data_IF_681081326367
#
_entry.id   IF_681081326367
#
_cell.length_a   1.000
_cell.length_b   1.000
_cell.length_c   1.000
_cell.angle_alpha   90.00
_cell.angle_beta   90.00
_cell.angle_gamma   90.00
#
_symmetry.space_group_name_H-M   'P 1'
#
loop_
_entity.id
_entity.type
_entity.pdbx_description
1 polymer ?
#
# COMPACT_ATOMS: atom_id res chain seq x y z
N UNK A 1 31.25 58.97 14.55
CA UNK A 1 30.80 58.31 15.83
C UNK A 1 30.42 57.37 16.00
N UNK A 2 30.58 56.64 16.58
CA UNK A 2 30.33 54.89 16.89
C UNK A 2 29.20 55.29 17.60
N UNK A 3 27.77 54.48 17.52
CA UNK A 3 27.34 54.30 18.37
C UNK A 3 26.25 52.16 18.36
N UNK A 4 27.32 52.23 19.08
CA UNK A 4 26.99 50.66 20.07
C UNK A 4 25.82 50.05 19.53
N UNK A 5 26.00 48.62 18.66
CA UNK A 5 24.54 47.56 18.80
C UNK A 5 24.90 47.10 20.78
N UNK A 6 23.79 47.31 21.20
CA UNK A 6 22.75 46.67 22.12
C UNK A 6 21.27 45.40 22.13
N UNK A 7 21.94 44.42 22.55
CA UNK A 7 20.25 43.66 21.88
C UNK A 7 19.93 43.26 23.36
N UNK A 8 18.46 43.14 23.36
CA UNK A 8 17.94 42.70 24.34
C UNK A 8 17.18 41.51 24.07
N UNK A 9 16.36 40.79 24.61
CA UNK A 9 16.97 40.28 25.88
C UNK A 9 16.51 38.58 25.42
N UNK A 10 17.31 37.62 25.93
CA UNK A 10 16.33 36.40 25.83
C UNK A 10 15.03 35.62 26.39
N UNK A 11 13.88 36.08 24.91
CA UNK A 11 12.87 35.66 26.15
C UNK A 11 12.36 34.14 26.18
N UNK A 12 12.42 33.28 27.53
CA UNK A 12 11.64 31.92 27.50
C UNK A 12 10.86 31.62 26.89
N UNK A 13 10.59 30.19 26.20
CA UNK A 13 9.06 29.64 26.30
C UNK A 13 8.27 30.09 27.17
N UNK A 14 7.46 29.96 26.75
CA UNK A 14 5.74 29.30 27.62
C UNK A 14 5.66 27.90 27.86
N UNK A 15 5.13 27.50 29.42
CA UNK A 15 5.22 26.44 29.72
C UNK A 15 4.77 25.19 28.94
N UNK A 16 5.46 23.81 29.25
CA UNK A 16 4.98 22.84 28.78
C UNK A 16 3.92 22.57 29.85
N UNK A 17 2.60 22.39 29.51
CA UNK A 17 1.05 22.02 29.93
C UNK A 17 0.93 20.54 28.99
N UNK A 18 0.55 19.92 30.36
CA UNK A 18 -0.04 18.44 29.69
C UNK A 18 0.42 17.41 29.15
N UNK A 19 1.26 16.83 29.79
CA UNK A 19 1.48 15.21 29.46
C UNK A 19 -0.02 14.33 29.57
N UNK A 20 -0.62 14.50 28.92
CA UNK A 20 -2.32 13.43 28.86
C UNK A 20 -1.66 12.22 28.57
N UNK A 21 -1.39 11.76 29.51
CA UNK A 21 -1.64 10.11 29.36
C UNK A 21 -2.64 9.44 28.40
N UNK A 22 -2.54 8.84 27.87
CA UNK A 22 -4.05 7.76 27.02
C UNK A 22 -4.41 7.01 28.42
N UNK A 23 -5.59 6.98 28.16
CA UNK A 23 -6.92 6.96 28.91
C UNK A 23 -6.80 5.32 29.43
N UNK A 24 -7.11 4.80 30.51
CA UNK A 24 -6.62 3.52 30.83
C UNK A 24 -8.01 2.77 29.97
N UNK A 25 -6.95 1.34 29.90
CA UNK A 25 -7.64 0.56 29.33
C UNK A 25 -9.03 0.10 29.39
N UNK A 26 -10.09 -0.44 29.12
CA UNK A 26 -11.65 -0.42 29.34
C UNK A 26 -11.36 -2.14 30.65
N UNK A 27 -11.66 -2.42 31.50
CA UNK A 27 -11.31 -3.26 32.87
C UNK A 27 -11.84 -4.41 31.98
N UNK A 28 -11.33 -5.40 32.02
CA UNK A 28 -11.86 -6.64 31.77
C UNK A 28 -12.87 -7.41 32.64
N UNK A 29 -14.27 -7.66 32.22
CA UNK A 29 -15.40 -7.60 33.06
C UNK A 29 -14.67 -8.75 34.20
N UNK A 30 -14.67 -8.94 35.29
CA UNK A 30 -14.52 -9.53 36.51
C UNK A 30 -15.74 -10.63 36.37
N UNK A 31 -14.68 -12.14 36.03
CA UNK A 31 -15.48 -13.25 36.21
C UNK A 31 -16.31 -13.59 37.78
N UNK A 32 -17.29 -12.93 38.05
CA UNK A 32 -17.51 -13.55 39.55
C UNK A 32 -17.97 -14.42 39.34
N UNK A 33 -17.88 -15.78 40.20
CA UNK A 33 -19.15 -16.58 40.45
C UNK A 33 -18.20 -17.86 40.81
N UNK A 34 -17.48 -18.23 41.35
CA UNK A 34 -17.09 -20.08 41.77
C UNK A 34 -18.48 -20.19 42.57
N UNK A 35 -18.86 -21.63 42.56
CA UNK A 35 -18.25 -22.13 44.07
C UNK A 35 -17.60 -23.98 43.44
N UNK A 36 -16.83 -23.94 44.00
CA UNK A 36 -16.79 -25.47 44.36
C UNK A 36 -16.58 -26.41 43.52
N UNK A 37 -14.76 -27.14 44.07
CA UNK A 37 -15.18 -28.52 43.30
C UNK A 37 -13.39 -28.56 43.33
N UNK A 38 -12.41 -28.87 44.68
CA UNK A 38 -11.37 -29.14 44.50
C UNK A 38 -10.73 -30.31 43.92
N UNK A 39 -9.25 -30.42 43.71
CA UNK A 39 -8.47 -31.56 42.96
C UNK A 39 -7.31 -31.38 42.11
N UNK A 40 -6.43 -30.66 42.91
CA UNK A 40 -5.02 -31.04 42.17
C UNK A 40 -4.09 -30.91 41.23
N UNK A 41 -4.49 -29.74 40.29
CA UNK A 41 -4.15 -29.49 38.84
C UNK A 41 -2.89 -28.28 38.74
N UNK A 42 -2.60 -27.79 39.82
CA UNK A 42 -1.86 -26.97 39.64
C UNK A 42 -0.50 -26.99 38.85
N UNK A 43 -0.01 -28.21 38.89
CA UNK A 43 1.70 -27.98 37.93
C UNK A 43 1.31 -28.41 36.22
N UNK A 44 -0.13 -29.07 35.67
CA UNK A 44 0.03 -29.15 34.29
C UNK A 44 0.36 -28.16 33.69
N UNK A 45 -0.51 -26.78 34.15
CA UNK A 45 -0.72 -25.30 33.52
C UNK A 45 0.01 -24.42 33.41
N UNK A 46 1.56 -24.73 34.45
CA UNK A 46 2.34 -23.72 33.90
C UNK A 46 3.35 -24.27 32.83
N UNK A 47 3.37 -25.53 32.32
CA UNK A 47 4.22 -26.16 31.97
C UNK A 47 3.47 -25.82 30.35
N UNK A 48 2.08 -25.81 30.03
CA UNK A 48 1.59 -25.78 28.67
C UNK A 48 1.45 -24.26 28.10
N UNK A 49 1.53 -23.04 29.36
CA UNK A 49 1.60 -21.67 29.70
C UNK A 49 3.05 -21.38 28.88
N UNK A 50 3.93 -22.25 29.14
CA UNK A 50 5.53 -21.89 29.10
C UNK A 50 5.65 -22.55 26.86
N UNK A 51 4.99 -23.68 27.13
CA UNK A 51 5.07 -24.04 25.49
C UNK A 51 4.31 -22.88 24.69
N UNK A 52 2.96 -22.75 25.02
CA UNK A 52 2.77 -22.01 24.30
C UNK A 52 3.19 -20.53 24.25
N UNK A 53 3.48 -19.89 24.99
CA UNK A 53 4.22 -18.55 24.94
C UNK A 53 5.72 -19.09 24.06
N UNK A 54 6.40 -20.06 24.26
CA UNK A 54 7.72 -20.14 23.15
C UNK A 54 7.27 -20.99 21.71
N UNK A 55 6.20 -21.21 21.61
CA UNK A 55 5.37 -21.11 19.98
C UNK A 55 5.08 -20.28 19.55
N UNK A 56 4.64 -19.17 20.40
CA UNK A 56 3.81 -17.40 19.75
C UNK A 56 4.97 -16.63 19.43
N UNK A 57 6.21 -17.06 20.75
CA UNK A 57 7.53 -16.27 20.15
C UNK A 57 7.93 -16.73 18.92
N UNK A 58 8.23 -18.17 18.56
CA UNK A 58 8.86 -18.84 17.74
C UNK A 58 7.88 -18.68 16.56
N UNK A 59 6.51 -18.34 16.41
CA UNK A 59 5.75 -18.22 15.37
C UNK A 59 5.88 -16.26 14.93
N UNK A 60 6.06 -15.59 15.89
CA UNK A 60 5.93 -14.02 15.64
C UNK A 60 7.86 -14.10 15.15
N UNK A 61 8.54 -14.33 15.57
CA UNK A 61 10.01 -14.81 15.27
C UNK A 61 9.77 -15.45 13.52
N UNK A 62 8.86 -15.84 13.31
CA UNK A 62 8.94 -16.62 11.57
C UNK A 62 8.31 -16.09 11.35
N UNK A 63 7.60 -14.92 11.77
CA UNK A 63 6.71 -14.33 10.74
C UNK A 63 7.32 -12.71 10.85
N UNK A 64 8.31 -12.21 11.73
CA UNK A 64 9.20 -11.12 11.40
C UNK A 64 10.47 -12.03 10.59
N UNK A 65 10.69 -12.49 10.94
CA UNK A 65 11.91 -13.17 9.68
C UNK A 65 11.31 -13.71 8.50
N UNK A 66 9.84 -13.55 8.01
CA UNK A 66 8.89 -13.68 6.79
C UNK A 66 8.65 -12.36 6.55
N UNK A 67 9.22 -11.28 7.54
CA UNK A 67 8.83 -9.96 6.58
C UNK A 67 10.24 -9.09 6.75
N UNK A 68 11.15 -9.47 7.12
CA UNK A 68 12.55 -8.73 6.96
C UNK A 68 13.46 -9.24 5.88
N UNK A 69 13.24 -9.53 4.37
CA UNK A 69 13.92 -9.80 3.39
C UNK A 69 12.70 -9.86 2.51
N UNK A 70 12.90 -9.03 1.33
CA UNK A 70 12.69 -9.93 0.14
C UNK A 70 11.17 -10.02 -0.09
N UNK A 71 10.59 -9.99 -1.32
CA UNK A 71 9.40 -10.25 -1.72
C UNK A 71 10.15 -11.01 -2.89
N UNK A 72 10.25 -12.66 -2.23
CA UNK A 72 10.66 -13.62 -2.93
C UNK A 72 9.37 -14.31 -1.91
N UNK A 73 8.09 -14.52 -2.68
CA UNK A 73 6.96 -15.73 -2.51
C UNK A 73 7.14 -16.88 -3.00
N UNK A 74 8.17 -18.18 -2.54
CA UNK A 74 8.29 -19.36 -3.78
C UNK A 74 6.86 -19.90 -3.69
N UNK A 75 6.35 -19.68 -4.74
CA UNK A 75 5.08 -20.57 -5.21
C UNK A 75 3.80 -19.44 -5.15
N UNK A 76 3.67 -18.21 -5.16
CA UNK A 76 2.34 -16.93 -5.30
C UNK A 76 2.42 -16.34 -6.60
N UNK A 77 3.18 -16.63 -7.51
CA UNK A 77 2.99 -16.14 -9.00
C UNK A 77 2.14 -17.18 -9.27
N UNK A 78 1.05 -16.83 -10.43
CA UNK A 78 0.53 -17.87 -11.11
C UNK A 78 0.99 -18.71 -11.69
N UNK A 79 0.75 -20.14 -12.19
CA UNK A 79 1.32 -20.73 -12.75
C UNK A 79 1.50 -20.86 -14.30
N UNK A 80 2.86 -20.23 -14.24
CA UNK A 80 3.48 -19.62 -15.43
C UNK A 80 3.34 -20.73 -16.88
N UNK A 81 2.65 -20.59 -18.23
CA UNK A 81 2.62 -21.35 -19.08
C UNK A 81 4.24 -21.78 -19.64
N UNK A 82 4.64 -22.68 -20.23
CA UNK A 82 6.07 -23.10 -21.03
C UNK A 82 6.53 -21.67 -21.69
N UNK A 83 5.69 -21.15 -22.08
CA UNK A 83 6.33 -19.77 -22.28
C UNK A 83 6.46 -18.22 -21.69
N UNK A 84 7.42 -17.85 -21.49
CA UNK A 84 7.88 -16.51 -20.64
C UNK A 84 7.36 -15.08 -21.37
N UNK A 85 6.48 -15.41 -22.80
CA UNK A 85 6.16 -14.32 -23.05
C UNK A 85 4.54 -14.35 -22.28
N UNK A 86 4.05 -15.40 -22.82
CA UNK A 86 2.38 -15.38 -21.90
C UNK A 86 2.62 -15.06 -20.66
N UNK A 87 3.19 -15.51 -19.63
CA UNK A 87 3.85 -15.39 -18.39
C UNK A 87 4.31 -14.09 -18.22
N UNK A 88 4.91 -13.40 -18.82
CA UNK A 88 4.85 -11.95 -18.89
C UNK A 88 3.43 -11.33 -18.65
N UNK A 89 2.65 -11.64 -19.90
CA UNK A 89 1.73 -10.71 -20.23
C UNK A 89 0.84 -11.32 -19.35
N UNK A 90 0.71 -12.27 -18.47
CA UNK A 90 -0.91 -12.88 -17.38
C UNK A 90 0.00 -11.63 -16.39
N UNK A 91 1.34 -11.47 -16.18
CA UNK A 91 1.74 -10.67 -15.17
C UNK A 91 1.63 -9.25 -15.37
N UNK A 92 1.74 -8.89 -16.47
CA UNK A 92 0.83 -7.60 -16.83
C UNK A 92 -0.34 -7.19 -15.93
N UNK A 93 -1.01 -8.27 -17.08
CA UNK A 93 -2.79 -8.18 -16.57
C UNK A 93 -3.28 -7.86 -15.48
N UNK A 94 -2.27 -8.67 -14.34
CA UNK A 94 -2.78 -8.66 -12.89
C UNK A 94 -2.35 -7.30 -12.64
N UNK A 95 -1.16 -6.82 -13.05
CA UNK A 95 -0.52 -5.24 -12.20
C UNK A 95 -1.43 -4.10 -12.95
N UNK A 96 -1.94 -4.23 -14.08
CA UNK A 96 -3.41 -3.62 -14.60
C UNK A 96 -4.64 -3.65 -13.92
N UNK A 97 -4.66 -5.02 -13.44
CA UNK A 97 -6.06 -5.16 -12.61
C UNK A 97 -5.62 -4.31 -11.10
N UNK A 98 -4.51 -4.71 -10.78
CA UNK A 98 -4.64 -4.11 -9.47
C UNK A 98 -4.62 -2.93 -9.55
N UNK A 99 -4.35 -1.86 -10.90
CA UNK A 99 -4.27 -0.45 -10.80
C UNK A 99 -5.91 -0.16 -11.16
N UNK A 100 -6.43 -0.83 -11.58
CA UNK A 100 -7.70 -0.86 -11.94
C UNK A 100 -8.50 -0.90 -10.66
N UNK A 101 -8.58 -1.44 -9.41
CA UNK A 101 -8.68 -1.64 -8.18
C UNK A 101 -8.33 -0.07 -7.50
N UNK A 102 -7.13 -0.10 -7.40
CA UNK A 102 -6.71 0.99 -7.06
C UNK A 102 -7.37 2.12 -7.14
N UNK A 103 -7.55 2.74 -8.70
CA UNK A 103 -8.69 3.37 -8.86
C UNK A 103 -10.01 3.63 -8.21
N UNK A 104 -10.21 2.40 -8.20
CA UNK A 104 -11.87 2.29 -7.97
C UNK A 104 -11.96 2.57 -6.25
N UNK A 105 -11.10 1.92 -5.47
CA UNK A 105 -10.54 2.57 -4.04
C UNK A 105 -10.22 4.03 -3.61
N UNK A 106 -9.69 4.57 -4.55
CA UNK A 106 -9.53 5.98 -4.68
C UNK A 106 -10.74 6.81 -5.02
N UNK A 107 -11.63 6.80 -5.83
CA UNK A 107 -13.17 7.13 -5.84
C UNK A 107 -13.42 7.07 -4.64
N UNK A 108 -14.12 5.81 -4.60
CA UNK A 108 -14.98 5.15 -2.99
C UNK A 108 -14.42 6.27 -2.06
N UNK A 109 -13.40 6.45 -1.44
CA UNK A 109 -12.75 6.95 -0.84
C UNK A 109 -12.83 8.45 -0.82
N UNK A 110 -12.98 8.95 -2.03
CA UNK A 110 -12.98 10.25 -2.53
C UNK A 110 -14.29 10.97 -2.22
N UNK A 111 -15.75 9.87 -2.66
CA UNK A 111 -16.80 9.76 -2.41
C UNK A 111 -17.43 10.18 -0.52
N UNK A 112 -16.84 9.24 -0.12
CA UNK A 112 -16.79 8.99 1.57
C UNK A 112 -16.47 10.66 1.79
N UNK A 113 -15.46 10.98 1.31
CA UNK A 113 -14.91 12.14 2.27
C UNK A 113 -15.63 13.42 1.42
N UNK A 114 -16.20 13.48 -0.10
CA UNK A 114 -17.00 14.77 -0.29
C UNK A 114 -18.21 14.94 0.39
N UNK A 115 -18.99 13.30 1.12
CA UNK A 115 -19.53 13.57 2.09
C UNK A 115 -19.30 14.52 3.14
N UNK A 116 -18.38 14.21 4.05
CA UNK A 116 -17.99 15.23 5.04
C UNK A 116 -17.36 16.39 5.00
N UNK A 117 -16.94 16.13 3.88
CA UNK A 117 -16.58 17.95 3.40
C UNK A 117 -17.85 18.83 2.90
N UNK A 118 -18.46 18.51 2.58
CA UNK A 118 -19.89 19.41 2.33
C UNK A 118 -20.46 20.23 3.18
N UNK A 119 -20.34 19.02 4.49
CA UNK A 119 -20.91 19.80 6.08
C UNK A 119 -19.97 20.72 6.57
N UNK A 120 -18.95 21.25 6.20
CA UNK A 120 -17.74 22.17 6.76
C UNK A 120 -16.77 23.37 6.02
N UNK A 121 -18.40 23.59 4.86
CA UNK A 121 -17.77 24.70 3.91
C UNK A 121 -17.86 25.96 4.57
N UNK A 122 -18.86 26.18 5.57
CA UNK A 122 -18.85 27.19 6.76
C UNK A 122 -18.15 27.55 7.45
N UNK A 123 -17.30 26.15 8.10
CA UNK A 123 -16.47 26.41 9.70
C UNK A 123 -15.01 26.47 9.53
N UNK A 124 -14.56 26.32 8.07
CA UNK A 124 -13.40 26.60 7.74
C UNK A 124 -12.43 28.03 7.53
N UNK A 125 -11.34 29.11 8.09
CA UNK A 125 -11.15 29.86 7.62
C UNK A 125 -10.85 30.09 6.44
N UNK A 126 -10.36 29.31 5.54
CA UNK A 126 -10.03 29.61 4.35
C UNK A 126 -11.09 28.91 3.16
N UNK A 127 -12.42 29.53 3.14
CA UNK A 127 -13.56 29.21 2.65
C UNK A 127 -13.19 28.99 0.70
N UNK A 128 -12.20 29.13 0.25
CA UNK A 128 -12.07 29.98 -1.24
C UNK A 128 -11.33 28.19 -1.23
N UNK A 129 -10.30 28.07 -0.69
CA UNK A 129 -9.33 27.07 -1.40
C UNK A 129 -10.51 26.26 -0.58
N UNK A 130 -11.01 25.41 0.43
CA UNK A 130 -12.17 25.05 0.79
C UNK A 130 -12.87 24.29 -1.11
N UNK A 131 -13.80 25.16 -0.66
CA UNK A 131 -14.83 25.07 -2.39
C UNK A 131 -13.92 24.72 -3.69
N UNK A 132 -12.67 25.00 -3.76
CA UNK A 132 -12.29 24.89 -4.90
C UNK A 132 -11.68 22.96 -4.64
N UNK A 133 -11.51 22.81 -3.54
CA UNK A 133 -11.02 21.49 -3.01
C UNK A 133 -12.52 20.69 -3.29
N UNK A 134 -13.77 20.76 -2.94
CA UNK A 134 -15.39 20.17 -3.15
C UNK A 134 -15.27 20.07 -4.39
N UNK A 135 -15.12 21.18 -5.45
CA UNK A 135 -14.96 21.02 -6.56
C UNK A 135 -14.18 20.11 -7.50
N UNK A 136 -13.04 20.19 -6.94
CA UNK A 136 -12.25 19.63 -7.28
C UNK A 136 -12.44 17.99 -7.38
N UNK A 137 -12.36 17.83 -5.99
CA UNK A 137 -13.32 15.89 -5.90
C UNK A 137 -15.00 15.54 -6.53
N UNK A 138 -15.45 16.66 -6.45
CA UNK A 138 -16.56 16.80 -7.64
C UNK A 138 -16.66 16.17 -8.55
N UNK A 139 -15.14 17.16 -9.64
CA UNK A 139 -15.05 16.87 -10.83
C UNK A 139 -14.07 15.04 -10.99
N UNK A 140 -13.81 14.95 -10.25
CA UNK A 140 -13.05 13.38 -10.08
C UNK A 140 -13.89 12.63 -10.05
N UNK A 141 -14.95 12.47 -9.45
CA UNK A 141 -15.58 11.55 -9.29
C UNK A 141 -16.84 11.89 -10.51
N UNK A 142 -16.79 12.94 -11.08
CA UNK A 142 -17.91 12.69 -11.97
C UNK A 142 -16.96 12.68 -13.68
N UNK A 143 -15.71 13.28 -13.43
CA UNK A 143 -14.52 12.50 -14.77
C UNK A 143 -14.28 11.14 -14.83
N UNK A 144 -14.65 10.61 -13.61
CA UNK A 144 -13.92 9.04 -13.38
C UNK A 144 -15.24 8.11 -13.65
N UNK A 145 -16.60 8.20 -13.62
CA UNK A 145 -17.91 7.74 -13.57
C UNK A 145 -18.15 7.99 -15.34
N UNK A 146 -17.83 9.04 -15.96
CA UNK A 146 -18.41 9.22 -17.36
C UNK A 146 -16.58 8.51 -18.09
N UNK A 147 -15.67 8.21 -17.65
CA UNK A 147 -14.71 7.75 -18.65
C UNK A 147 -14.32 6.37 -17.86
N UNK A 148 -15.45 5.24 -16.65
CA UNK A 148 -15.00 4.28 -16.19
C UNK A 148 -14.19 3.32 -17.48
N UNK A 149 -15.26 3.36 -18.72
CA UNK A 149 -15.00 1.87 -19.18
C UNK A 149 -13.27 2.33 -19.87
N UNK A 150 -12.64 3.76 -20.23
CA UNK A 150 -11.46 3.94 -21.11
C UNK A 150 -10.82 4.12 -19.90
N UNK A 151 -10.66 4.31 -18.48
CA UNK A 151 -10.00 4.26 -17.35
C UNK A 151 -9.43 2.45 -17.14
N UNK A 152 -10.65 1.88 -17.08
CA UNK A 152 -10.33 0.43 -16.74
C UNK A 152 -9.45 -0.19 -18.32
N UNK A 153 -9.66 0.19 -19.19
CA UNK A 153 -9.00 -0.73 -20.76
C UNK A 153 -7.48 -0.26 -20.54
N UNK A 154 -7.23 -1.22 -21.15
CA UNK A 154 -5.43 -1.20 -21.57
C UNK A 154 -5.42 -1.97 -22.50
N UNK A 155 -3.86 -1.64 -23.66
CA UNK A 155 -3.11 -2.92 -24.94
C UNK A 155 -1.84 -3.18 -24.04
N UNK A 156 -1.77 -3.98 -24.47
CA UNK A 156 -0.21 -4.42 -24.54
C UNK A 156 0.29 -4.53 -25.74
N UNK A 157 1.24 -3.46 -25.86
CA UNK A 157 2.52 -3.22 -26.90
C UNK A 157 3.66 -3.47 -26.58
N UNK A 158 4.46 -4.00 -27.59
CA UNK A 158 5.87 -3.62 -27.60
C UNK A 158 6.71 -5.07 -26.86
N UNK A 159 5.86 -5.87 -27.27
CA UNK A 159 6.00 -7.07 -26.38
C UNK A 159 7.55 -7.64 -26.98
N UNK A 160 8.53 -8.07 -25.64
CA UNK A 160 10.07 -8.39 -26.37
C UNK A 160 10.33 -9.40 -24.70
N UNK A 161 11.00 -10.74 -25.33
CA UNK A 161 10.94 -11.57 -24.11
C UNK A 161 12.65 -12.31 -24.97
N UNK A 162 13.31 -11.52 -24.51
CA UNK A 162 15.06 -11.75 -24.57
C UNK A 162 15.88 -13.05 -23.56
N UNK A 163 17.01 -13.54 -23.71
CA UNK A 163 17.88 -14.32 -22.85
C UNK A 163 18.32 -13.07 -22.33
N UNK A 164 18.65 -13.38 -21.40
CA UNK A 164 19.88 -12.42 -20.79
C UNK A 164 21.46 -13.26 -20.71
N UNK A 165 22.22 -12.19 -21.25
CA UNK A 165 23.58 -12.58 -21.59
C UNK A 165 24.50 -11.87 -20.38
N UNK A 166 24.75 -12.41 -19.93
CA UNK A 166 26.23 -12.06 -18.93
C UNK A 166 27.82 -12.05 -19.77
N UNK A 167 28.18 -11.00 -20.26
CA UNK A 167 29.39 -11.31 -21.39
C UNK A 167 28.73 -12.40 -21.98
N UNK A 168 29.93 -13.57 -22.68
CA UNK A 168 29.73 -14.42 -23.92
C UNK A 168 28.53 -15.63 -23.55
N UNK A 169 28.21 -15.53 -22.50
CA UNK A 169 27.32 -16.80 -21.58
C UNK A 169 25.88 -16.24 -21.48
N UNK A 170 24.90 -17.11 -22.09
CA UNK A 170 23.81 -17.50 -21.75
C UNK A 170 23.68 -17.70 -20.38
N UNK A 171 22.60 -16.66 -19.48
CA UNK A 171 22.36 -16.90 -17.50
C UNK A 171 21.47 -18.47 -17.89
N UNK A 172 20.85 -18.38 -19.20
CA UNK A 172 19.05 -19.19 -18.62
C UNK A 172 17.93 -18.61 -17.99
N UNK A 173 18.20 -17.28 -18.06
CA UNK A 173 17.16 -16.41 -17.50
C UNK A 173 16.31 -15.69 -19.33
N UNK A 174 15.34 -14.90 -18.40
CA UNK A 174 14.66 -14.04 -20.00
C UNK A 174 13.97 -12.60 -19.27
N UNK A 175 14.23 -11.97 -20.09
CA UNK A 175 13.51 -10.88 -19.74
C UNK A 175 12.76 -10.72 -20.51
N UNK A 176 11.63 -9.84 -19.89
CA UNK A 176 10.68 -9.78 -20.57
C UNK A 176 9.89 -8.43 -20.23
N UNK A 177 9.73 -7.42 -21.45
CA UNK A 177 9.76 -6.60 -21.58
C UNK A 177 8.34 -5.89 -22.37
N UNK A 178 7.53 -5.08 -22.11
CA UNK A 178 6.55 -4.36 -22.80
C UNK A 178 6.13 -3.41 -22.78
N UNK A 179 5.14 -2.28 -23.24
CA UNK A 179 4.15 -1.56 -22.40
C UNK A 179 2.84 -1.76 -22.71
N UNK A 180 2.28 -1.87 -21.63
CA UNK A 180 0.79 -1.17 -21.39
C UNK A 180 0.30 0.13 -21.56
N UNK A 181 -0.16 0.38 -22.44
CA UNK A 181 -1.43 1.55 -22.93
C UNK A 181 -2.74 1.57 -22.62
N UNK A 182 -2.83 2.77 -21.78
CA UNK A 182 -4.02 2.66 -21.42
C UNK A 182 -4.40 5.02 -20.66
N UNK A 183 -5.33 4.71 -20.25
CA UNK A 183 -5.73 5.94 -19.48
C UNK A 183 -5.73 6.14 -17.98
N UNK A 184 -5.18 7.13 -17.28
CA UNK A 184 -5.92 7.86 -16.13
C UNK A 184 -6.01 9.04 -15.72
N UNK A 185 -6.58 9.35 -14.78
CA UNK A 185 -7.02 10.66 -14.60
C UNK A 185 -5.72 11.57 -14.21
N UNK A 186 -5.75 12.44 -14.07
CA UNK A 186 -4.68 13.59 -14.28
C UNK A 186 -5.53 14.97 -14.06
N UNK A 187 -4.72 15.57 -12.74
CA UNK A 187 -5.56 17.07 -12.38
C UNK A 187 -5.08 18.13 -14.00
N UNK A 188 -6.37 18.80 -13.94
CA UNK A 188 -5.76 19.96 -14.88
C UNK A 188 -6.13 21.22 -14.47
N UNK A 189 -5.36 21.95 -13.96
CA UNK A 189 -5.71 22.77 -13.40
C UNK A 189 -5.89 23.16 -11.58
N UNK A 190 -6.52 23.81 -11.12
CA UNK A 190 -7.07 23.63 -9.41
C UNK A 190 -8.09 23.04 -9.04
N UNK A 191 -9.21 22.68 -10.07
CA UNK A 191 -10.13 22.09 -10.09
C UNK A 191 -10.81 21.23 -10.98
N UNK A 192 -9.97 21.08 -12.11
CA UNK A 192 -10.46 20.00 -12.60
C UNK A 192 -10.22 18.72 -13.24
N UNK A 193 -10.51 17.70 -13.45
CA UNK A 193 -10.08 16.59 -13.71
C UNK A 193 -10.28 16.30 -15.43
N UNK A 194 -8.89 15.36 -15.92
CA UNK A 194 -8.95 14.90 -17.22
C UNK A 194 -8.63 13.60 -17.27
N UNK A 195 -8.82 13.09 -18.49
CA UNK A 195 -8.24 11.49 -19.12
C UNK A 195 -7.54 12.01 -19.86
N UNK A 196 -6.18 11.58 -19.11
CA UNK A 196 -4.47 11.63 -20.44
C UNK A 196 -4.41 9.83 -20.69
N UNK A 197 -3.89 9.84 -22.02
CA UNK A 197 -3.16 8.62 -22.33
C UNK A 197 -2.17 8.23 -21.20
N UNK A 198 -1.61 7.20 -20.95
CA UNK A 198 -0.34 7.35 -20.58
C UNK A 198 0.16 5.65 -20.66
N UNK A 199 1.47 5.37 -21.07
CA UNK A 199 2.07 4.49 -21.34
C UNK A 199 3.08 4.35 -20.30
N UNK A 200 2.83 2.84 -19.66
CA UNK A 200 3.39 2.02 -18.74
C UNK A 200 4.27 1.31 -19.16
N UNK A 201 6.07 1.58 -18.76
CA UNK A 201 6.97 0.36 -19.62
C UNK A 201 6.99 -0.56 -18.22
N UNK A 202 6.56 -2.02 -19.02
CA UNK A 202 7.01 -3.11 -17.65
C UNK A 202 8.33 -3.42 -18.21
N UNK A 203 9.38 -4.21 -17.21
CA UNK A 203 10.30 -5.50 -17.13
C UNK A 203 10.21 -6.03 -16.11
N UNK A 204 10.26 -7.22 -16.50
CA UNK A 204 10.24 -8.40 -15.61
C UNK A 204 11.12 -9.44 -16.04
N UNK A 205 12.43 -10.20 -15.38
CA UNK A 205 13.29 -11.25 -15.06
C UNK A 205 12.52 -12.26 -14.60
N UNK A 206 12.47 -13.50 -15.50
CA UNK A 206 12.01 -14.86 -15.37
C UNK A 206 13.48 -16.09 -15.47
N UNK A 207 12.72 -16.66 -14.80
CA UNK A 207 13.96 -17.99 -14.15
C UNK A 207 13.75 -19.24 -14.55
N UNK A 208 13.70 -20.46 -15.00
CA UNK A 208 12.95 -21.53 -15.09
C UNK A 208 13.97 -22.44 -13.70
N UNK A 209 12.77 -22.33 -12.79
CA UNK A 209 13.21 -23.28 -11.81
C UNK A 209 12.40 -24.63 -10.75
N UNK A 210 12.88 -25.68 -11.03
CA UNK A 210 12.19 -26.82 -11.17
C UNK A 210 11.19 -27.26 -12.20
N UNK A 211 11.52 -26.44 -13.14
CA UNK A 211 10.20 -26.77 -14.39
C UNK A 211 9.19 -25.72 -14.77
N UNK A 212 9.20 -24.26 -13.48
CA UNK A 212 8.46 -23.29 -13.48
C UNK A 212 9.01 -22.02 -14.12
N UNK A 213 8.20 -20.93 -14.45
CA UNK A 213 8.56 -19.74 -15.11
C UNK A 213 8.51 -19.42 -13.60
N UNK A 214 9.44 -18.68 -13.32
CA UNK A 214 9.57 -17.31 -11.67
C UNK A 214 9.86 -16.18 -12.00
N UNK A 215 9.10 -15.16 -11.38
CA UNK A 215 9.86 -13.61 -11.72
C UNK A 215 11.12 -13.53 -10.34
N UNK A 216 12.31 -13.52 -11.09
CA UNK A 216 13.22 -13.07 -10.27
C UNK A 216 13.98 -11.60 -9.86
N UNK A 217 14.30 -11.20 -8.88
CA UNK A 217 14.95 -10.11 -8.59
C UNK A 217 16.49 -10.02 -9.98
N UNK A 218 16.19 -8.51 -10.13
CA UNK A 218 17.52 -8.14 -10.95
C UNK A 218 18.59 -8.13 -10.35
#
# INVERSE_FOLDING_TARGET
MADEVKPPESGSPPPQEGVQSPPPAPEAPVAGGEPAGGGSKKKLMAAAGGVAALVLVAVVIMLVAKSCGEYSVPGAGPKLTDDAEKAGKSLVDFQEEKRWLGLQYARDKRDDQMSYWSGFVGLVEDETDYKNKLKREENYLKTFKENKDKLKGYTIEDVKADKEKKGDTETGRVIFSCNAKGNRLAKSGDTDWKVEEEKRPYRFMFAKIRGKWLVVKE
#
